data_IF_985562448056
#
_entry.id   IF_985562448056
#
_cell.length_a   1.000
_cell.length_b   1.000
_cell.length_c   1.000
_cell.angle_alpha   90.00
_cell.angle_beta   90.00
_cell.angle_gamma   90.00
#
_symmetry.space_group_name_H-M   'P 1'
#
loop_
_entity.id
_entity.type
_entity.pdbx_description
1 polymer ?
#
# COMPACT_ATOMS: atom_id res chain seq x y z
N UNK A 1 7.85 1.52 23.92
CA UNK A 1 7.00 1.74 23.18
C UNK A 1 6.76 1.09 22.03
N UNK A 2 5.60 1.04 22.06
CA UNK A 2 5.10 0.45 20.35
C UNK A 2 5.36 1.07 19.45
N UNK A 3 6.21 0.53 18.22
CA UNK A 3 6.02 1.16 16.93
C UNK A 3 4.79 0.68 16.55
N UNK A 4 3.87 0.32 16.47
CA UNK A 4 2.77 -0.39 15.77
C UNK A 4 1.65 1.27 15.44
N UNK A 5 1.92 1.91 15.85
CA UNK A 5 1.18 3.12 15.77
C UNK A 5 1.58 3.90 14.53
N UNK A 6 2.92 3.90 14.13
CA UNK A 6 3.36 4.81 13.10
C UNK A 6 3.19 4.90 11.70
N UNK A 7 2.45 3.67 11.32
CA UNK A 7 2.08 3.10 9.66
C UNK A 7 0.93 3.05 9.61
N UNK A 8 -0.19 3.28 10.68
CA UNK A 8 -1.50 3.11 10.01
C UNK A 8 -1.75 4.33 10.08
N UNK A 9 -2.12 4.85 8.74
CA UNK A 9 -3.25 6.12 8.75
C UNK A 9 -4.50 5.61 8.92
N UNK A 10 -5.20 5.68 10.40
CA UNK A 10 -6.68 5.28 10.61
C UNK A 10 -7.28 5.69 9.67
N UNK A 11 -7.95 5.02 8.65
CA UNK A 11 -9.09 5.75 8.12
C UNK A 11 -10.10 5.47 9.10
N UNK A 12 -10.50 6.40 9.50
CA UNK A 12 -12.17 6.46 10.70
C UNK A 12 -13.11 5.03 10.27
N UNK A 13 -13.05 4.27 10.96
CA UNK A 13 -14.35 3.09 11.26
C UNK A 13 -13.70 2.11 10.68
N UNK A 14 -12.63 1.79 10.58
CA UNK A 14 -11.51 0.45 10.35
C UNK A 14 -11.55 -0.22 12.00
N UNK A 15 -11.65 -1.54 12.07
CA UNK A 15 -11.72 -2.27 13.04
C UNK A 15 -10.01 -2.91 13.05
N UNK A 16 -9.17 -2.64 14.25
CA UNK A 16 -7.59 -3.03 14.07
C UNK A 16 -7.20 -4.72 14.06
N UNK A 17 -8.20 -5.08 14.63
CA UNK A 17 -8.15 -6.53 14.39
C UNK A 17 -8.56 -7.03 13.27
N UNK A 18 -9.69 -6.57 12.48
CA UNK A 18 -10.42 -6.67 11.29
C UNK A 18 -9.55 -7.08 10.23
N UNK A 19 -8.63 -5.76 10.89
CA UNK A 19 -7.54 -5.14 9.78
C UNK A 19 -6.18 -6.07 9.14
N UNK A 20 -6.01 -6.84 10.80
CA UNK A 20 -4.91 -7.47 10.64
C UNK A 20 -5.56 -9.06 10.23
N UNK A 21 -6.61 -9.28 10.40
CA UNK A 21 -6.95 -10.96 9.62
C UNK A 21 -7.08 -10.74 8.38
N UNK A 22 -7.72 -9.58 8.23
CA UNK A 22 -7.68 -9.57 6.83
C UNK A 22 -6.57 -9.31 5.88
N UNK A 23 -5.74 -8.60 6.38
CA UNK A 23 -4.44 -8.66 5.66
C UNK A 23 -3.17 -10.39 6.22
N UNK A 24 -3.47 -10.52 7.14
CA UNK A 24 -2.88 -11.73 7.28
C UNK A 24 -3.52 -13.01 6.07
N UNK A 25 -4.72 -13.16 5.87
CA UNK A 25 -5.15 -13.75 5.16
C UNK A 25 -5.54 -13.27 3.69
N UNK A 26 -4.55 -12.31 3.41
CA UNK A 26 -3.92 -11.62 1.82
C UNK A 26 -2.55 -11.81 1.71
N UNK A 27 -2.12 -12.16 2.95
CA UNK A 27 -0.91 -12.31 2.73
C UNK A 27 -0.41 -13.70 2.75
N UNK A 28 -1.23 -14.92 2.61
CA UNK A 28 -1.01 -15.93 2.10
C UNK A 28 -1.09 -16.42 0.82
N UNK A 29 -1.34 -14.98 -0.05
CA UNK A 29 -1.42 -15.61 -1.81
C UNK A 29 -0.63 -14.36 -2.52
N UNK A 30 -0.35 -14.08 -1.74
CA UNK A 30 0.00 -11.81 -1.96
C UNK A 30 1.84 -12.08 -1.47
N UNK A 31 2.28 -13.13 -0.79
CA UNK A 31 3.49 -12.68 -0.14
C UNK A 31 4.47 -11.86 -1.17
N UNK A 32 4.31 -12.57 -2.00
CA UNK A 32 5.79 -12.04 -3.21
C UNK A 32 5.69 -10.80 -3.82
N UNK A 33 4.34 -10.21 -3.73
CA UNK A 33 3.66 -9.16 -4.47
C UNK A 33 4.07 -7.78 -3.33
N UNK A 34 3.85 -8.50 -2.37
CA UNK A 34 4.32 -7.59 -0.81
C UNK A 34 5.40 -7.68 -0.84
N UNK A 35 6.30 -8.43 -1.02
CA UNK A 35 7.99 -8.84 -1.18
C UNK A 35 8.54 -7.61 -1.88
N UNK A 36 8.10 -7.71 -2.99
CA UNK A 36 8.70 -7.07 -4.35
C UNK A 36 8.13 -5.18 -4.08
N UNK A 37 6.75 -4.93 -3.81
CA UNK A 37 6.57 -3.50 -3.29
C UNK A 37 7.60 -2.92 -1.65
N UNK A 38 7.27 -4.17 -1.21
CA UNK A 38 8.46 -3.61 0.55
C UNK A 38 10.02 -3.40 -0.04
N UNK A 39 10.73 -3.91 -1.15
CA UNK A 39 12.23 -3.81 -2.04
C UNK A 39 11.88 -2.65 -2.58
N UNK A 40 11.04 -1.76 -3.08
CA UNK A 40 10.50 -0.35 -4.25
C UNK A 40 11.10 0.21 -2.70
N UNK A 41 9.81 -0.20 -2.37
CA UNK A 41 9.07 0.87 -1.35
C UNK A 41 10.49 1.30 0.16
N UNK A 42 10.81 0.42 1.12
CA UNK A 42 11.98 0.62 2.27
C UNK A 42 13.08 0.75 1.93
N UNK A 43 13.89 0.39 0.79
CA UNK A 43 14.92 -0.17 0.62
C UNK A 43 15.86 -0.37 1.51
N UNK A 44 15.47 -1.25 2.29
CA UNK A 44 16.17 -2.27 3.32
C UNK A 44 17.40 -2.50 3.19
N UNK A 45 18.79 -1.94 3.32
CA UNK A 45 19.74 -2.18 3.17
C UNK A 45 19.67 -3.83 3.29
N UNK A 46 20.77 -4.62 2.57
CA UNK A 46 21.03 -6.20 3.21
C UNK A 46 21.77 -6.61 4.64
N UNK A 47 22.29 -5.62 5.19
CA UNK A 47 22.39 -5.14 6.96
C UNK A 47 21.65 -5.10 7.81
N UNK A 48 20.06 -4.33 7.31
CA UNK A 48 19.09 -4.17 7.94
C UNK A 48 18.11 -5.79 8.14
N UNK A 49 17.78 -5.87 9.25
CA UNK A 49 16.92 -7.24 10.00
C UNK A 49 15.33 -6.52 9.34
N UNK A 50 14.82 -7.59 9.09
CA UNK A 50 13.26 -7.50 8.96
C UNK A 50 13.05 -6.14 9.66
N UNK A 51 12.12 -5.63 8.86
CA UNK A 51 11.50 -3.95 9.19
C UNK A 51 10.36 -4.55 10.13
N UNK A 52 9.68 -4.16 11.35
CA UNK A 52 8.59 -4.55 11.77
C UNK A 52 7.36 -3.60 10.73
N UNK A 53 6.70 -4.35 10.80
CA UNK A 53 5.27 -4.40 10.32
C UNK A 53 5.18 -3.52 9.04
N UNK A 54 6.02 -3.99 8.12
CA UNK A 54 6.44 -3.73 6.73
C UNK A 54 5.39 -4.01 5.91
N UNK A 55 4.67 -5.21 6.52
CA UNK A 55 3.59 -5.43 5.51
C UNK A 55 2.15 -4.86 5.38
N UNK A 56 2.40 -3.89 6.88
CA UNK A 56 1.18 -3.22 7.34
C UNK A 56 1.42 -1.64 6.37
N UNK A 57 2.66 -1.30 6.49
CA UNK A 57 3.42 0.12 5.88
C UNK A 57 3.33 -0.12 4.43
N UNK A 58 2.91 -1.51 3.99
CA UNK A 58 3.18 -2.11 2.11
C UNK A 58 2.02 -1.88 2.03
N UNK A 59 0.88 -1.89 2.92
CA UNK A 59 -0.66 -2.11 2.62
C UNK A 59 -1.31 -1.19 2.32
N UNK A 60 -1.12 -0.06 3.47
CA UNK A 60 -1.17 1.18 3.55
C UNK A 60 -1.02 2.06 2.26
N UNK A 61 0.36 1.68 1.55
CA UNK A 61 0.72 2.62 0.47
C UNK A 61 -0.38 2.56 -1.05
N UNK A 62 -0.70 1.17 -0.42
CA UNK A 62 -1.46 0.09 -1.70
C UNK A 62 -2.71 1.02 -1.36
N UNK A 63 -3.25 1.17 -0.25
CA UNK A 63 -4.89 1.91 0.17
C UNK A 63 -4.45 3.68 -0.59
N UNK A 64 -3.31 3.81 -0.70
CA UNK A 64 -3.45 5.14 -1.16
C UNK A 64 -3.13 4.96 -2.28
N UNK A 65 -2.49 4.57 -3.35
CA UNK A 65 -2.55 4.01 -4.40
C UNK A 65 -3.58 4.14 -4.98
N UNK A 66 -4.81 3.24 -4.78
CA UNK A 66 -6.23 2.67 -4.98
C UNK A 66 -7.19 4.23 -4.88
N UNK A 67 -6.76 5.25 -3.54
CA UNK A 67 -7.57 6.55 -3.85
C UNK A 67 -7.02 7.20 -4.33
N UNK A 68 -6.00 7.39 -5.19
CA UNK A 68 -5.41 8.11 -5.84
C UNK A 68 -5.83 7.60 -7.48
N UNK A 69 -5.99 6.93 -7.96
CA UNK A 69 -6.41 6.07 -8.71
C UNK A 69 -8.13 6.75 -8.68
N UNK A 70 -8.39 6.46 -7.87
CA UNK A 70 -10.48 6.97 -7.64
C UNK A 70 -10.41 8.17 -7.77
N UNK A 71 -9.41 9.39 -7.28
CA UNK A 71 -9.23 10.57 -8.08
C UNK A 71 -9.07 11.09 -9.41
N UNK A 72 -8.02 10.20 -9.69
CA UNK A 72 -7.65 10.14 -11.15
C UNK A 72 -8.82 9.80 -12.12
N UNK A 73 -9.44 9.02 -11.70
CA UNK A 73 -10.60 8.19 -12.97
C UNK A 73 -11.31 9.00 -12.48
N UNK A 74 -12.02 10.32 -11.91
CA UNK A 74 -13.05 11.25 -11.37
C UNK A 74 -14.06 10.33 -10.78
N UNK A 75 -13.71 9.39 -9.93
CA UNK A 75 -15.01 8.32 -9.49
C UNK A 75 -14.46 8.96 -7.34
N UNK A 76 -13.70 10.03 -7.83
CA UNK A 76 -13.58 10.73 -6.15
C UNK A 76 -13.03 11.73 -6.32
N UNK A 77 -13.63 12.99 -5.48
CA UNK A 77 -13.12 14.25 -5.88
C UNK A 77 -11.49 14.71 -5.26
N UNK A 78 -11.36 15.81 -5.87
CA UNK A 78 -10.32 15.70 -5.73
C UNK A 78 -10.09 16.88 -4.47
N UNK A 79 -8.92 16.22 -3.34
CA UNK A 79 -8.57 16.76 -2.20
C UNK A 79 -7.40 17.92 -2.27
N UNK A 80 -6.73 18.68 -1.62
CA UNK A 80 -6.58 20.01 -1.56
C UNK A 80 -4.86 19.49 -2.01
N UNK A 81 -4.70 18.15 -0.84
CA UNK A 81 -3.64 17.14 -0.96
C UNK A 81 -3.19 16.25 -2.59
N UNK A 82 -4.48 15.96 -2.99
CA UNK A 82 -4.42 15.03 -4.27
C UNK A 82 -2.97 15.39 -5.04
N UNK A 83 -2.87 16.45 -5.64
CA UNK A 83 -1.18 16.79 -6.21
C UNK A 83 -0.23 16.43 -5.79
N UNK A 84 0.07 16.56 -4.61
CA UNK A 84 1.32 16.27 -3.58
C UNK A 84 1.47 14.47 -3.77
N UNK A 85 -0.07 14.20 -2.98
CA UNK A 85 -0.01 12.71 -3.03
C UNK A 85 0.14 11.87 -3.77
N UNK A 86 0.02 12.07 -5.60
CA UNK A 86 0.17 11.86 -6.76
C UNK A 86 1.74 11.62 -7.06
N UNK A 87 1.86 12.95 -6.64
CA UNK A 87 3.99 13.21 -6.81
C UNK A 87 4.52 12.03 -6.20
N UNK A 88 4.14 11.96 -4.49
CA UNK A 88 4.78 11.39 -4.01
C UNK A 88 4.58 9.42 -4.15
N UNK A 89 3.82 8.95 -4.43
CA UNK A 89 3.41 7.66 -5.09
C UNK A 89 4.49 7.91 -6.38
N UNK A 90 4.07 8.65 -7.27
CA UNK A 90 5.13 8.19 -8.59
C UNK A 90 6.54 8.20 -8.03
N UNK A 91 6.71 9.26 -7.35
CA UNK A 91 8.47 9.25 -6.92
C UNK A 91 9.20 8.13 -6.24
N UNK A 92 8.53 7.48 -5.73
CA UNK A 92 8.54 6.35 -4.86
C UNK A 92 8.60 5.27 -5.63
N UNK A 93 7.55 4.69 -6.53
CA UNK A 93 7.40 3.99 -7.35
C UNK A 93 8.41 4.05 -8.33
N UNK A 94 8.21 4.99 -9.06
CA UNK A 94 9.75 5.05 -10.17
C UNK A 94 11.43 5.25 -9.99
N UNK A 95 11.12 5.33 -8.84
CA UNK A 95 12.74 4.96 -8.07
C UNK A 95 13.58 4.41 -8.59
N UNK A 96 15.06 4.50 -9.25
CA UNK A 96 15.29 3.70 -10.24
C UNK A 96 14.98 2.54 -11.51
N UNK A 97 13.53 3.15 -11.57
CA UNK A 97 12.75 2.27 -12.92
C UNK A 97 13.33 3.74 -13.86
N UNK A 98 13.69 2.48 -15.78
CA UNK A 98 13.73 3.63 -16.42
C UNK A 98 12.77 3.14 -17.95
N UNK A 99 11.71 2.52 -17.24
CA UNK A 99 10.64 2.41 -17.93
C UNK A 99 9.35 2.63 -17.76
N UNK A 100 8.52 3.22 -18.26
CA UNK A 100 6.82 3.36 -18.03
C UNK A 100 6.45 1.88 -17.95
N UNK A 101 6.67 0.87 -17.97
CA UNK A 101 6.11 -0.41 -18.25
C UNK A 101 6.12 -1.04 -16.22
N UNK A 102 7.44 -0.82 -15.76
CA UNK A 102 8.00 -1.11 -14.52
C UNK A 102 7.07 0.41 -13.86
N UNK A 103 6.61 0.86 -14.02
CA UNK A 103 6.07 1.99 -12.98
C UNK A 103 4.28 1.27 -12.97
N UNK A 104 3.74 1.69 -14.29
CA UNK A 104 2.59 0.79 -14.59
C UNK A 104 2.35 -0.46 -13.52
N UNK A 105 3.66 -1.36 -13.67
CA UNK A 105 3.43 -2.75 -13.04
C UNK A 105 3.56 -2.54 -11.72
N UNK A 106 3.86 -1.70 -11.15
CA UNK A 106 4.33 -1.65 -9.24
C UNK A 106 2.88 -0.82 -8.89
N UNK A 107 2.31 0.14 -9.92
CA UNK A 107 0.83 0.84 -9.54
C UNK A 107 -0.23 -0.17 -9.76
N UNK A 108 -0.40 -1.08 -10.62
CA UNK A 108 -1.23 -2.07 -10.86
C UNK A 108 -1.24 -3.24 -9.70
N UNK A 109 -0.15 -3.35 -9.12
CA UNK A 109 0.32 -4.36 -7.91
C UNK A 109 -0.34 -3.66 -7.03
N UNK A 110 -0.20 -2.53 -7.06
CA UNK A 110 -0.94 -1.67 -5.49
C UNK A 110 -2.34 -1.44 -5.26
N UNK A 111 -2.74 -1.43 -6.43
CA UNK A 111 -4.29 -1.45 -6.55
C UNK A 111 -5.01 -2.00 -6.53
N UNK A 112 -4.19 -3.66 -7.06
CA UNK A 112 -5.14 -4.61 -6.95
C UNK A 112 -4.92 -5.55 -5.52
N UNK A 113 -3.85 -4.78 -4.67
CA UNK A 113 -3.62 -5.81 -3.24
C UNK A 113 -4.35 -4.69 -2.69
N UNK A 114 -4.77 -3.48 -2.95
CA UNK A 114 -5.71 -2.58 -2.13
C UNK A 114 -7.45 -3.18 -2.46
N UNK A 115 -7.72 -3.58 -3.33
CA UNK A 115 -9.39 -3.43 -4.16
C UNK A 115 -9.08 -5.07 -2.89
N UNK A 116 -8.20 -5.94 -2.94
CA UNK A 116 -8.57 -7.38 -2.66
C UNK A 116 -8.31 -7.30 -1.11
N UNK A 117 -7.86 -6.88 -0.53
CA UNK A 117 -8.02 -6.49 0.78
C UNK A 117 -8.68 -5.72 1.19
N UNK A 118 -9.69 -5.05 0.56
CA UNK A 118 -11.04 -4.32 0.98
C UNK A 118 -12.24 -5.28 0.99
N UNK A 119 -11.92 -6.37 -0.19
CA UNK A 119 -12.63 -7.16 -0.43
C UNK A 119 -12.65 -8.33 0.60
N UNK A 120 -11.38 -8.55 1.11
CA UNK A 120 -11.16 -9.27 2.25
C UNK A 120 -11.93 -8.84 3.32
N UNK A 121 -11.45 -7.56 3.77
CA UNK A 121 -12.05 -6.55 5.14
C UNK A 121 -13.30 -6.85 5.09
N UNK A 122 -14.60 -6.45 4.10
CA UNK A 122 -15.54 -6.19 3.44
C UNK A 122 -15.99 -7.44 3.92
N UNK A 123 -15.83 -9.09 3.56
CA UNK A 123 -16.34 -9.92 4.02
C UNK A 123 -16.05 -10.92 5.45
N UNK A 124 -15.20 -10.28 6.39
CA UNK A 124 -15.10 -10.61 7.60
C UNK A 124 -15.75 -9.92 8.22
N UNK A 125 -16.38 -10.80 9.16
CA UNK A 125 -17.58 -9.88 10.28
C UNK A 125 -17.42 -9.16 10.78
#
# INVERSE_FOLDING_TARGET
MSNIGLYLVKKPGLDDEKIKQALDMLLIDRRNEFRELSAVLLKTSKSMGPVPNSEQFVLNFCLEVNEAFKTWSGQMDLSINSPQKALTILRQLSRDKTTMNQLAHLLNLSYTLADEFKEIYRRLK
#
